data_IF_844345510896
#
_entry.id   IF_844345510896
#
_cell.length_a   1.000
_cell.length_b   1.000
_cell.length_c   1.000
_cell.angle_alpha   90.00
_cell.angle_beta   90.00
_cell.angle_gamma   90.00
#
_symmetry.space_group_name_H-M   'P 1'
#
loop_
_entity.id
_entity.type
_entity.pdbx_description
1 polymer ?
#
# COMPACT_ATOMS: atom_id res chain seq x y z
N UNK A 1 -31.94 -19.86 8.89
CA UNK A 1 -30.70 -18.66 7.74
C UNK A 1 -29.52 -19.97 8.21
N UNK A 2 -29.20 -19.38 6.59
CA UNK A 2 -27.75 -20.58 6.43
C UNK A 2 -26.93 -19.70 6.78
N UNK A 3 -26.09 -20.20 7.41
CA UNK A 3 -24.96 -19.79 8.24
C UNK A 3 -24.04 -19.41 7.10
N UNK A 4 -23.37 -18.20 7.12
CA UNK A 4 -21.74 -18.14 6.46
C UNK A 4 -21.22 -18.87 6.13
N UNK A 5 -20.81 -20.18 5.29
CA UNK A 5 -19.51 -20.68 5.67
C UNK A 5 -18.31 -19.87 5.59
N UNK A 6 -17.04 -19.14 6.05
CA UNK A 6 -16.20 -18.85 5.80
C UNK A 6 -15.01 -19.35 5.49
N UNK A 7 -14.28 -20.05 4.41
CA UNK A 7 -13.07 -20.93 4.62
C UNK A 7 -12.08 -19.83 4.10
N UNK A 8 -10.95 -20.33 4.60
CA UNK A 8 -9.46 -19.21 3.97
C UNK A 8 -8.29 -20.42 3.76
N UNK A 9 -7.36 -19.56 3.09
CA UNK A 9 -6.15 -20.13 2.29
C UNK A 9 -5.56 -19.41 2.49
N UNK A 10 -4.36 -19.66 3.33
CA UNK A 10 -3.14 -18.56 4.12
C UNK A 10 -2.07 -19.08 3.08
N UNK A 11 -0.84 -17.95 3.16
CA UNK A 11 0.28 -18.28 2.36
C UNK A 11 0.30 -18.99 0.77
N UNK A 12 -0.88 -19.05 -0.10
CA UNK A 12 -0.76 -19.43 -1.12
C UNK A 12 0.23 -18.48 -2.18
N UNK A 13 1.28 -19.52 -2.71
CA UNK A 13 1.90 -18.74 -3.43
C UNK A 13 1.54 -18.22 -4.54
N UNK A 14 2.22 -17.16 -5.17
CA UNK A 14 1.77 -16.75 -6.44
C UNK A 14 2.19 -17.49 -8.05
N UNK A 15 1.53 -18.38 -8.30
CA UNK A 15 0.97 -19.75 -9.12
C UNK A 15 -0.15 -20.06 -9.30
N UNK A 16 0.53 -21.50 -10.12
CA UNK A 16 -0.83 -22.62 -9.96
C UNK A 16 -1.22 -23.10 -8.77
N UNK A 17 -1.02 -22.77 -7.19
CA UNK A 17 -1.14 -22.96 -6.47
C UNK A 17 -2.41 -22.26 -6.03
N UNK A 18 -2.79 -20.56 -6.60
CA UNK A 18 -3.66 -19.77 -6.53
C UNK A 18 -5.03 -20.29 -7.28
N UNK A 19 -4.97 -20.75 -8.29
CA UNK A 19 -5.87 -21.65 -9.15
C UNK A 19 -6.20 -22.69 -8.84
N UNK A 20 -5.52 -23.46 -8.01
CA UNK A 20 -5.76 -24.64 -7.42
C UNK A 20 -6.58 -24.31 -5.90
N UNK A 21 -6.09 -23.38 -5.28
CA UNK A 21 -6.80 -23.15 -3.92
C UNK A 21 -8.35 -22.62 -4.39
N UNK A 22 -8.12 -21.81 -5.40
CA UNK A 22 -9.73 -21.06 -5.90
C UNK A 22 -10.92 -22.09 -6.80
N UNK A 23 -10.09 -23.45 -7.15
CA UNK A 23 -10.91 -24.35 -7.81
C UNK A 23 -11.03 -25.04 -6.39
N UNK A 24 -10.83 -25.60 -5.80
CA UNK A 24 -10.96 -26.08 -4.34
C UNK A 24 -12.02 -25.71 -3.67
N UNK A 25 -12.06 -24.18 -3.51
CA UNK A 25 -12.84 -23.40 -2.75
C UNK A 25 -14.02 -23.76 -3.45
N UNK A 26 -14.25 -23.24 -4.96
CA UNK A 26 -15.24 -23.09 -5.58
C UNK A 26 -16.01 -24.74 -5.36
N UNK A 27 -14.95 -26.00 -5.59
CA UNK A 27 -15.75 -27.45 -5.70
C UNK A 27 -16.30 -27.63 -4.23
N UNK A 28 -16.07 -26.77 -3.17
CA UNK A 28 -16.67 -26.65 -1.44
C UNK A 28 -17.56 -26.03 -1.79
N UNK A 29 -18.25 -25.32 -2.47
CA UNK A 29 -19.37 -24.72 -2.49
C UNK A 29 -19.68 -23.10 -2.04
N UNK A 30 -18.18 -22.48 -2.18
CA UNK A 30 -17.84 -20.90 -1.99
C UNK A 30 -18.77 -20.16 -3.07
N UNK A 31 -19.13 -19.51 -3.09
CA UNK A 31 -20.10 -18.47 -4.03
C UNK A 31 -19.49 -17.16 -3.98
N UNK A 32 -18.30 -17.29 -3.80
CA UNK A 32 -17.83 -15.88 -3.90
C UNK A 32 -16.42 -16.16 -3.13
N UNK A 33 -15.30 -16.11 -3.53
CA UNK A 33 -13.87 -15.86 -4.03
C UNK A 33 -13.07 -14.73 -3.73
N UNK A 34 -12.30 -14.43 -2.80
CA UNK A 34 -11.51 -13.70 -2.60
C UNK A 34 -10.14 -13.71 -2.79
N UNK A 35 -8.99 -13.61 -3.67
CA UNK A 35 -7.60 -13.58 -3.73
C UNK A 35 -7.04 -12.03 -3.57
N UNK A 36 -6.11 -12.05 -2.72
CA UNK A 36 -4.77 -10.88 -2.67
C UNK A 36 -3.60 -10.95 -2.85
N UNK A 37 -2.99 -10.65 -4.12
CA UNK A 37 -1.23 -10.14 -4.35
C UNK A 37 -1.71 -10.45 -5.75
N UNK A 38 -0.99 -9.33 -6.16
CA UNK A 38 -0.70 -8.86 -8.24
C UNK A 38 -0.85 -10.10 -8.86
N UNK A 39 0.38 -10.77 -8.06
CA UNK A 39 0.55 -11.99 -9.45
C UNK A 39 -0.62 -13.28 -9.18
N UNK A 40 -1.53 -13.12 -8.15
CA UNK A 40 -2.90 -14.60 -8.66
C UNK A 40 -4.21 -13.98 -9.69
N UNK A 41 -3.78 -12.98 -10.32
CA UNK A 41 -4.57 -12.28 -11.35
C UNK A 41 -4.75 -13.33 -12.74
N UNK A 42 -4.03 -13.92 -13.28
CA UNK A 42 -3.98 -14.95 -14.19
C UNK A 42 -4.43 -15.91 -13.67
N UNK A 43 -4.50 -16.53 -12.41
CA UNK A 43 -4.66 -17.68 -11.80
C UNK A 43 -6.57 -18.05 -11.62
N UNK A 44 -7.15 -16.53 -11.16
CA UNK A 44 -8.15 -16.18 -10.97
C UNK A 44 -9.12 -16.44 -11.77
N UNK A 45 -8.65 -15.87 -13.03
CA UNK A 45 -9.23 -15.49 -14.54
C UNK A 45 -9.46 -16.95 -14.68
N UNK A 46 -8.63 -17.99 -14.92
CA UNK A 46 -8.53 -19.06 -15.10
C UNK A 46 -9.54 -20.08 -14.05
N UNK A 47 -9.39 -19.49 -13.27
CA UNK A 47 -10.67 -20.44 -12.13
C UNK A 47 -11.93 -19.47 -12.88
N UNK A 48 -12.19 -18.19 -12.98
CA UNK A 48 -13.38 -17.73 -13.00
C UNK A 48 -14.24 -18.13 -14.77
N UNK A 49 -13.63 -18.43 -15.05
CA UNK A 49 -13.57 -19.29 -16.92
C UNK A 49 -14.41 -20.50 -16.08
N UNK A 50 -13.24 -21.26 -15.54
CA UNK A 50 -13.98 -23.22 -15.00
C UNK A 50 -15.15 -22.72 -14.55
N UNK A 51 -15.33 -22.06 -13.42
CA UNK A 51 -16.53 -21.62 -12.50
C UNK A 51 -17.57 -20.53 -12.86
N UNK A 52 -18.10 -20.59 -13.81
CA UNK A 52 -18.65 -19.49 -13.96
C UNK A 52 -20.25 -19.11 -13.39
N UNK A 53 -20.77 -19.73 -12.28
CA UNK A 53 -21.32 -19.55 -11.50
C UNK A 53 -21.24 -19.13 -9.58
N UNK A 54 -19.66 -19.09 -9.84
CA UNK A 54 -18.87 -18.47 -9.06
C UNK A 54 -18.32 -17.07 -8.86
N UNK A 55 -18.79 -16.19 -7.96
CA UNK A 55 -17.85 -14.75 -8.17
C UNK A 55 -16.37 -14.79 -7.71
N UNK A 56 -15.15 -14.30 -8.54
CA UNK A 56 -14.29 -14.26 -8.23
C UNK A 56 -13.81 -13.08 -7.79
N UNK A 57 -13.41 -12.21 -6.99
CA UNK A 57 -12.89 -10.97 -6.80
C UNK A 57 -11.54 -10.99 -6.45
N UNK A 58 -10.73 -10.15 -7.12
CA UNK A 58 -8.74 -10.30 -6.70
C UNK A 58 -8.56 -8.67 -6.42
N UNK A 59 -7.37 -8.31 -5.83
CA UNK A 59 -6.86 -7.75 -5.30
C UNK A 59 -5.05 -7.74 -5.45
N UNK A 60 -4.81 -7.14 -6.59
CA UNK A 60 -4.82 -6.02 -7.24
C UNK A 60 -4.86 -5.65 -8.36
N UNK A 61 -5.87 -6.56 -8.82
CA UNK A 61 -5.98 -7.13 -10.54
C UNK A 61 -6.33 -5.85 -11.14
N UNK A 62 -5.83 -5.70 -12.39
CA UNK A 62 -6.23 -4.94 -13.56
C UNK A 62 -6.96 -5.01 -15.01
N UNK A 63 -7.47 -6.49 -15.21
CA UNK A 63 -8.04 -7.06 -16.02
C UNK A 63 -9.00 -7.32 -16.28
N UNK A 64 -9.99 -7.22 -15.35
CA UNK A 64 -11.44 -7.59 -15.24
C UNK A 64 -12.26 -6.36 -16.40
N UNK A 65 -11.88 -5.49 -16.71
CA UNK A 65 -12.49 -5.02 -17.58
C UNK A 65 -12.26 -5.51 -19.28
N UNK A 66 -10.91 -5.81 -19.09
CA UNK A 66 -10.87 -6.70 -20.79
C UNK A 66 -10.72 -8.37 -20.58
N UNK A 67 -11.11 -8.94 -19.82
CA UNK A 67 -11.46 -10.08 -20.06
C UNK A 67 -12.70 -10.07 -20.19
N UNK A 68 -13.76 -9.71 -19.55
CA UNK A 68 -15.29 -9.57 -19.62
C UNK A 68 -15.78 -10.34 -19.26
N UNK A 69 -15.34 -11.18 -18.38
CA UNK A 69 -16.13 -11.94 -17.56
C UNK A 69 -17.27 -11.87 -16.44
N UNK A 70 -18.32 -11.96 -16.71
CA UNK A 70 -19.41 -11.29 -15.87
C UNK A 70 -19.39 -12.41 -14.43
N UNK A 71 -18.48 -12.69 -13.82
CA UNK A 71 -18.37 -13.41 -12.67
C UNK A 71 -16.46 -13.33 -12.37
N UNK A 72 -15.69 -12.40 -12.82
CA UNK A 72 -14.73 -11.60 -12.71
C UNK A 72 -14.49 -10.36 -12.46
N UNK A 73 -13.85 -10.07 -11.07
CA UNK A 73 -13.85 -8.43 -10.68
C UNK A 73 -12.26 -7.95 -10.12
N UNK A 74 -12.12 -7.16 -10.11
CA UNK A 74 -10.90 -6.54 -9.81
C UNK A 74 -11.19 -5.59 -8.58
N UNK A 75 -10.69 -5.24 -7.48
CA UNK A 75 -10.85 -3.97 -6.77
C UNK A 75 -8.90 -3.78 -6.23
N UNK A 76 -8.91 -2.24 -6.70
CA UNK A 76 -7.64 -1.81 -6.30
C UNK A 76 -8.00 -0.44 -5.33
N UNK A 77 -6.79 0.01 -4.85
CA UNK A 77 -6.94 0.91 -4.03
C UNK A 77 -5.96 2.25 -4.71
N UNK A 78 -6.27 3.33 -3.78
CA UNK A 78 -5.63 4.78 -4.35
C UNK A 78 -4.35 4.87 -3.81
N UNK A 79 -3.34 4.00 -3.33
CA UNK A 79 -2.60 3.91 -1.78
C UNK A 79 -1.89 5.44 -2.12
N UNK A 80 -1.31 5.55 -3.15
CA UNK A 80 -0.50 6.64 -3.61
C UNK A 80 -1.42 7.80 -3.00
N UNK A 81 -2.68 8.17 -3.02
CA UNK A 81 -3.02 9.04 -1.44
C UNK A 81 -2.19 9.30 -0.41
N UNK A 82 -2.89 7.68 0.21
CA UNK A 82 -2.04 7.66 1.71
C UNK A 82 -0.33 7.60 1.79
N UNK A 83 0.62 7.67 0.88
CA UNK A 83 1.94 7.94 0.38
C UNK A 83 1.88 9.12 0.48
N UNK A 84 1.52 10.15 0.22
CA UNK A 84 1.29 11.37 -0.36
C UNK A 84 1.11 12.03 1.16
N UNK A 85 -0.08 11.38 1.85
CA UNK A 85 0.26 12.33 3.32
C UNK A 85 1.20 11.39 4.23
N UNK A 86 1.89 10.24 4.14
CA UNK A 86 2.86 9.73 4.55
C UNK A 86 4.25 10.56 4.26
N UNK A 87 4.41 11.16 3.54
CA UNK A 87 5.49 11.78 2.28
C UNK A 87 5.46 13.26 3.18
N UNK A 88 4.26 13.75 3.09
CA UNK A 88 4.18 15.14 4.20
C UNK A 88 4.57 14.86 5.13
N UNK A 89 4.37 13.71 6.29
CA UNK A 89 4.97 13.56 7.67
C UNK A 89 7.05 13.36 7.51
N UNK A 90 6.76 12.63 6.33
CA UNK A 90 8.79 12.24 6.08
C UNK A 90 9.33 14.25 6.36
N UNK A 91 8.93 14.88 5.33
CA UNK A 91 9.24 16.03 5.40
C UNK A 91 9.29 17.09 6.50
N UNK A 92 8.40 16.76 7.34
CA UNK A 92 7.70 17.63 8.42
C UNK A 92 8.71 17.02 9.06
N UNK A 93 9.50 15.59 9.35
CA UNK A 93 10.81 15.37 10.20
C UNK A 93 12.41 15.87 9.36
N UNK A 94 11.83 16.01 8.16
CA UNK A 94 13.53 16.44 7.21
C UNK A 94 13.56 17.79 7.89
N UNK A 95 12.13 18.82 8.08
CA UNK A 95 12.38 20.21 8.15
C UNK A 95 12.94 20.44 9.82
N UNK A 96 12.36 19.32 11.02
CA UNK A 96 12.76 19.07 12.06
C UNK A 96 14.20 18.88 12.01
N UNK A 97 14.79 17.83 11.17
CA UNK A 97 16.39 17.46 11.84
C UNK A 97 17.11 18.64 11.11
N UNK A 98 16.73 19.88 10.03
CA UNK A 98 17.60 20.79 9.15
C UNK A 98 17.46 21.90 10.21
N UNK A 99 16.42 22.11 11.05
CA UNK A 99 15.88 23.13 11.92
C UNK A 99 17.14 22.98 13.53
N UNK A 100 16.92 21.55 13.75
CA UNK A 100 17.62 21.41 14.70
C UNK A 100 19.28 20.89 14.45
N UNK A 101 19.77 21.18 13.19
CA UNK A 101 20.96 20.71 12.36
C UNK A 101 21.61 19.84 12.67
N UNK A 102 20.86 18.57 12.46
CA UNK A 102 21.20 17.28 12.45
C UNK A 102 21.81 17.22 11.05
N UNK A 103 20.65 17.83 10.13
CA UNK A 103 21.39 18.03 8.47
C UNK A 103 21.03 19.00 7.92
N UNK A 104 22.13 19.17 6.71
CA UNK A 104 21.56 20.78 6.32
C UNK A 104 20.87 20.66 4.88
N UNK A 105 20.07 21.41 4.58
CA UNK A 105 19.34 21.20 3.61
C UNK A 105 19.58 20.22 2.71
N UNK A 106 20.36 20.57 1.77
CA UNK A 106 21.49 19.73 0.86
C UNK A 106 21.17 18.32 1.39
N UNK A 107 21.66 17.79 2.27
CA UNK A 107 21.59 16.00 2.69
C UNK A 107 20.03 15.85 3.32
N UNK A 108 18.94 16.43 2.65
CA UNK A 108 17.64 15.73 3.33
C UNK A 108 17.76 15.11 2.05
N UNK A 109 17.81 14.11 2.17
CA UNK A 109 17.55 12.60 1.14
C UNK A 109 17.65 11.61 1.96
N UNK A 110 16.00 10.96 1.51
CA UNK A 110 15.05 9.82 1.96
C UNK A 110 15.52 8.60 0.66
N UNK A 111 15.64 7.36 1.35
CA UNK A 111 15.54 6.34 0.90
C UNK A 111 14.13 5.44 0.66
N UNK A 112 14.13 4.98 -0.37
CA UNK A 112 12.96 4.04 -0.62
C UNK A 112 13.15 2.43 -1.28
N UNK A 113 12.77 1.84 -0.12
CA UNK A 113 12.45 0.60 -0.26
C UNK A 113 11.24 0.12 -1.09
N UNK A 114 11.38 -0.72 -2.66
CA UNK A 114 10.58 -0.61 -3.08
C UNK A 114 10.27 -2.77 -3.43
N UNK A 115 9.18 -3.50 -3.68
CA UNK A 115 9.16 -4.60 -3.78
C UNK A 115 9.01 -4.75 -5.48
N UNK A 116 8.70 -4.20 -6.09
CA UNK A 116 8.92 -4.52 -7.45
C UNK A 116 8.84 -3.04 -8.91
N UNK A 117 9.15 -2.89 -9.83
CA UNK A 117 8.67 -1.76 -10.66
C UNK A 117 7.39 -2.15 -10.86
N UNK A 118 6.52 -2.43 -10.51
CA UNK A 118 4.84 -2.12 -10.74
C UNK A 118 4.56 -0.70 -10.61
N UNK A 119 3.34 -0.46 -11.82
CA UNK A 119 2.21 0.90 -11.80
C UNK A 119 2.02 1.72 -10.14
N UNK A 120 1.81 0.02 -8.98
CA UNK A 120 1.51 0.55 -7.78
C UNK A 120 3.00 0.82 -7.14
N UNK A 121 3.91 0.48 -7.15
CA UNK A 121 4.99 1.01 -6.10
C UNK A 121 5.38 2.12 -6.89
N UNK A 122 5.50 2.09 -8.01
CA UNK A 122 5.67 3.94 -8.84
C UNK A 122 5.34 4.66 -8.42
N UNK A 123 3.98 4.36 -8.61
CA UNK A 123 3.24 5.65 -7.97
C UNK A 123 3.12 6.06 -6.19
N UNK A 124 3.32 4.95 -5.82
CA UNK A 124 3.63 4.94 -4.36
C UNK A 124 5.00 5.30 -4.09
N UNK A 125 6.15 5.33 -4.20
CA UNK A 125 7.17 6.32 -4.22
C UNK A 125 6.77 7.29 -5.03
N UNK A 126 6.21 7.79 -6.14
CA UNK A 126 6.65 9.50 -6.42
C UNK A 126 5.83 10.10 -5.69
N UNK A 127 4.51 9.44 -5.14
CA UNK A 127 3.63 10.24 -4.36
C UNK A 127 3.87 10.80 -3.16
N UNK A 128 4.78 9.25 -2.73
CA UNK A 128 5.73 10.25 -0.99
C UNK A 128 6.62 11.48 -1.42
N UNK A 129 7.88 10.62 -2.58
CA UNK A 129 8.44 12.01 -2.43
C UNK A 129 7.54 13.54 -2.90
N UNK A 130 6.15 13.55 -3.78
CA UNK A 130 5.82 14.86 -4.31
C UNK A 130 5.47 15.32 -2.68
N UNK A 131 4.68 14.08 -1.93
CA UNK A 131 4.49 15.06 -0.30
C UNK A 131 5.58 15.33 0.43
N UNK A 132 6.32 14.62 0.64
CA UNK A 132 7.63 15.04 1.13
C UNK A 132 8.00 16.65 0.66
N UNK A 133 8.14 17.19 -0.89
CA UNK A 133 8.49 17.99 -1.29
C UNK A 133 7.37 19.32 -1.33
N UNK A 134 6.38 19.22 -0.93
CA UNK A 134 5.40 20.05 -0.65
C UNK A 134 5.28 20.54 0.40
N UNK A 135 6.27 20.15 1.48
CA UNK A 135 6.65 21.09 3.19
C UNK A 135 8.29 21.22 2.80
N UNK A 136 8.82 20.24 2.43
CA UNK A 136 10.53 20.13 2.63
C UNK A 136 11.23 20.08 0.90
N UNK A 137 11.23 21.37 0.30
CA UNK A 137 11.02 21.69 -1.41
C UNK A 137 12.72 21.20 -1.49
N UNK A 138 13.81 21.12 -0.83
CA UNK A 138 15.01 20.54 -1.17
C UNK A 138 15.52 19.05 -0.75
N UNK A 139 14.09 18.18 -0.20
CA UNK A 139 14.04 17.08 -0.40
C UNK A 139 14.40 16.00 -1.23
N UNK A 140 15.42 15.08 -1.15
CA UNK A 140 15.55 14.31 -2.75
C UNK A 140 15.57 12.71 -2.48
N UNK A 141 15.30 12.26 -3.39
CA UNK A 141 15.37 10.32 -2.74
C UNK A 141 15.81 9.66 -3.38
N UNK A 142 16.65 8.51 -3.28
CA UNK A 142 16.92 7.36 -3.71
C UNK A 142 16.28 6.29 -4.00
N UNK A 143 15.77 5.29 -5.06
CA UNK A 143 14.78 4.01 -4.94
C UNK A 143 15.41 3.02 -4.58
N UNK A 144 15.60 2.22 -4.13
CA UNK A 144 15.82 0.48 -5.03
C UNK A 144 14.76 -0.47 -4.65
N UNK A 145 15.41 -1.70 -5.22
CA UNK A 145 14.10 -2.75 -5.41
C UNK A 145 14.71 -4.33 -4.99
N UNK A 146 13.73 -4.80 -4.37
CA UNK A 146 14.35 -6.12 -4.00
C UNK A 146 13.77 -7.37 -4.90
N UNK A 147 13.01 -6.75 -5.73
CA UNK A 147 12.30 -8.42 -6.57
C UNK A 147 11.61 -9.30 -5.31
N UNK A 148 10.62 -8.46 -4.70
CA UNK A 148 9.75 -9.67 -4.04
C UNK A 148 9.11 -8.67 -2.70
N UNK A 149 7.73 -8.90 -2.51
CA UNK A 149 6.94 -8.35 -1.72
C UNK A 149 7.18 -8.54 -0.41
N UNK A 150 7.52 -9.99 -0.24
CA UNK A 150 8.01 -10.07 1.08
C UNK A 150 9.60 -10.75 1.33
N UNK A 151 10.83 -10.48 1.49
CA UNK A 151 11.99 -10.80 1.77
C UNK A 151 12.84 -9.81 2.47
N UNK A 152 12.88 -10.18 4.02
CA UNK A 152 12.89 -9.41 5.04
C UNK A 152 14.54 -8.97 5.00
N UNK A 153 15.41 -10.30 4.21
CA UNK A 153 16.68 -10.42 4.39
C UNK A 153 17.09 -9.16 3.32
N UNK A 154 16.44 -9.42 2.13
CA UNK A 154 16.58 -7.79 0.96
C UNK A 154 15.95 -6.73 1.33
N UNK A 155 14.60 -6.42 2.26
CA UNK A 155 14.73 -5.38 2.58
C UNK A 155 15.17 -4.35 3.58
N UNK A 156 16.05 -5.51 4.28
CA UNK A 156 17.17 -4.72 4.99
C UNK A 156 17.81 -4.27 4.78
N UNK A 157 18.77 -5.28 3.79
CA UNK A 157 19.99 -4.77 3.21
C UNK A 157 20.03 -3.69 2.35
N UNK A 158 18.75 -3.67 1.40
CA UNK A 158 18.24 -2.41 1.21
C UNK A 158 18.24 -1.29 2.02
N UNK A 159 18.03 -1.40 3.09
CA UNK A 159 17.83 -0.01 3.84
C UNK A 159 18.88 0.66 4.28
N UNK A 160 19.99 -0.77 4.62
CA UNK A 160 21.28 -0.42 5.46
C UNK A 160 21.66 0.21 4.23
N UNK A 161 21.99 -0.30 3.07
CA UNK A 161 22.72 0.64 1.73
C UNK A 161 22.22 1.56 1.39
N UNK A 162 20.99 1.94 1.52
CA UNK A 162 20.47 4.04 1.21
C UNK A 162 20.77 4.44 2.40
N UNK A 163 21.01 3.73 3.73
CA UNK A 163 21.92 4.54 5.03
C UNK A 163 22.99 4.77 4.83
N UNK A 164 23.76 3.87 3.96
CA UNK A 164 25.27 3.88 3.83
C UNK A 164 25.55 5.04 2.67
N UNK A 165 24.41 4.94 1.98
CA UNK A 165 24.37 6.00 0.84
C UNK A 165 23.89 7.31 1.19
N UNK A 166 23.53 7.94 2.81
CA UNK A 166 23.70 8.79 3.19
C UNK A 166 22.21 9.47 2.71
N UNK A 167 21.27 8.28 2.76
CA UNK A 167 19.72 8.51 3.71
C UNK A 167 19.38 8.79 4.82
N UNK A 168 18.92 9.99 4.95
CA UNK A 168 18.69 10.08 6.55
C UNK A 168 17.08 9.88 7.19
N UNK A 169 16.50 9.29 6.48
CA UNK A 169 14.99 8.95 6.68
C UNK A 169 14.49 7.83 5.53
N UNK A 170 14.01 6.62 6.13
CA UNK A 170 13.47 5.66 5.00
C UNK A 170 12.15 5.74 5.05
N UNK A 171 11.72 4.95 3.62
CA UNK A 171 10.35 4.07 3.70
C UNK A 171 10.49 3.31 2.83
N UNK A 172 9.33 2.03 2.52
CA UNK A 172 9.22 1.20 1.71
C UNK A 172 7.95 0.80 1.49
N UNK A 173 7.71 0.21 0.67
CA UNK A 173 6.82 -0.04 -0.44
C UNK A 173 6.55 -1.85 -0.53
N UNK A 174 7.18 -2.46 0.21
CA UNK A 174 7.47 -3.96 0.91
C UNK A 174 6.80 -4.72 2.46
N UNK A 175 6.43 -5.61 2.14
CA UNK A 175 5.65 -6.11 3.49
C UNK A 175 6.12 -6.40 4.68
N UNK A 176 7.67 -6.91 4.60
CA UNK A 176 8.46 -7.38 5.79
C UNK A 176 9.09 -6.58 6.60
N UNK A 177 9.32 -6.69 8.14
CA UNK A 177 9.83 -6.11 8.94
C UNK A 177 11.88 -6.02 8.89
N UNK A 178 11.95 -6.11 7.59
CA UNK A 178 13.61 -5.86 7.22
C UNK A 178 13.92 -4.58 7.60
N UNK A 179 13.26 -3.59 6.73
CA UNK A 179 13.68 -2.23 6.59
C UNK A 179 13.20 -1.18 8.06
N UNK A 180 12.05 -1.60 8.50
CA UNK A 180 12.00 -0.78 9.59
C UNK A 180 13.14 -1.47 11.05
N UNK A 181 13.55 -2.85 10.89
CA UNK A 181 14.44 -3.29 11.80
C UNK A 181 15.58 -2.60 11.29
N UNK A 182 16.65 -2.14 10.38
CA UNK A 182 17.26 -1.79 9.94
C UNK A 182 17.45 -0.16 10.71
N UNK A 183 16.39 0.34 10.16
CA UNK A 183 16.02 1.88 10.45
C UNK A 183 16.07 1.73 12.02
N UNK A 184 15.57 1.26 12.88
CA UNK A 184 15.61 1.30 14.19
C UNK A 184 17.16 0.91 15.04
N UNK A 185 17.81 0.25 14.26
CA UNK A 185 19.23 0.00 14.46
C UNK A 185 20.00 0.96 14.28
N UNK A 186 20.18 1.46 13.05
CA UNK A 186 20.92 2.72 12.60
C UNK A 186 20.15 3.86 13.70
N UNK A 187 19.00 3.86 14.11
CA UNK A 187 18.78 5.17 14.94
C UNK A 187 18.10 5.82 13.35
N UNK A 188 17.51 5.93 12.53
CA UNK A 188 17.37 6.49 11.48
C UNK A 188 16.21 6.64 11.27
N UNK A 189 14.85 7.73 11.00
CA UNK A 189 13.57 7.46 10.78
C UNK A 189 12.71 6.87 9.93
N UNK A 190 11.52 6.35 9.94
CA UNK A 190 10.98 4.94 9.41
C UNK A 190 9.93 5.62 8.78
N UNK A 191 9.36 5.67 7.49
CA UNK A 191 8.07 5.50 7.09
C UNK A 191 7.21 4.67 6.68
N UNK A 192 6.55 3.60 7.37
CA UNK A 192 5.73 2.48 6.98
C UNK A 192 5.07 2.55 5.96
N UNK A 193 5.02 0.76 5.28
CA UNK A 193 4.13 0.69 4.63
C UNK A 193 2.79 -0.44 5.25
N UNK A 194 2.13 -0.51 4.81
CA UNK A 194 0.95 -1.17 4.90
C UNK A 194 0.29 -1.43 6.70
N UNK A 195 1.32 -1.70 7.58
CA UNK A 195 0.87 -2.17 8.38
C UNK A 195 2.05 -1.25 9.52
N UNK A 196 1.30 -1.01 10.76
CA UNK A 196 2.11 -0.09 11.86
C UNK A 196 3.34 -1.30 12.28
N UNK A 197 4.81 -0.73 12.21
CA UNK A 197 5.58 -1.45 12.78
C UNK A 197 6.34 -0.86 13.77
N UNK A 198 5.59 -0.08 14.84
CA UNK A 198 6.38 0.26 15.91
C UNK A 198 7.03 -0.46 16.72
N UNK A 199 6.11 -1.86 16.66
CA UNK A 199 6.42 -2.73 17.14
C UNK A 199 7.95 -3.55 17.17
N UNK A 200 8.68 -3.12 16.17
CA UNK A 200 9.97 -3.48 16.30
C UNK A 200 10.83 -2.30 16.10
N UNK A 201 10.58 -0.95 15.67
CA UNK A 201 11.04 0.76 15.50
C UNK A 201 10.33 1.29 16.23
N UNK A 202 9.53 1.62 18.08
CA UNK A 202 9.60 1.92 18.48
C UNK A 202 10.28 3.87 18.85
N UNK A 203 11.62 3.86 18.15
CA UNK A 203 12.17 4.84 18.37
C UNK A 203 12.39 5.62 16.72
N UNK A 204 11.93 5.17 15.89
CA UNK A 204 12.31 5.49 14.24
C UNK A 204 10.65 5.47 13.83
N UNK A 205 9.91 4.21 13.65
CA UNK A 205 8.39 4.66 13.36
C UNK A 205 8.04 5.87 13.36
N UNK A 206 7.70 6.74 12.58
CA UNK A 206 6.58 7.63 12.46
C UNK A 206 5.17 7.82 12.25
N UNK A 207 5.08 6.46 10.96
CA UNK A 207 3.43 6.58 10.43
C UNK A 207 3.58 5.48 9.44
N UNK A 208 2.22 4.94 9.15
CA UNK A 208 2.48 4.27 7.92
C UNK A 208 1.06 4.57 7.15
N UNK A 209 0.80 3.98 5.97
CA UNK A 209 -0.24 4.01 5.59
C UNK A 209 -0.64 2.84 4.93
N UNK A 210 -2.22 2.49 4.87
CA UNK A 210 -2.33 1.23 4.16
C UNK A 210 -3.83 0.79 3.58
N UNK A 211 -3.94 0.07 3.02
CA UNK A 211 -4.98 -0.54 2.47
C UNK A 211 -6.28 -1.21 3.33
N UNK A 212 -7.70 -0.56 3.23
CA UNK A 212 -8.23 -1.22 4.26
C UNK A 212 -9.55 -2.13 3.10
N UNK A 213 -9.24 -3.31 3.12
CA UNK A 213 -10.59 -4.17 2.16
C UNK A 213 -12.11 -4.27 2.61
N UNK A 214 -11.67 -3.66 3.96
CA UNK A 214 -13.20 -4.09 4.33
C UNK A 214 -14.66 -3.50 3.57
N UNK A 215 -14.45 -2.26 3.12
CA UNK A 215 -15.32 -1.51 2.51
C UNK A 215 -15.60 -2.21 1.20
N UNK A 216 -14.71 -2.97 0.65
CA UNK A 216 -14.80 -3.80 -0.83
C UNK A 216 -15.25 -5.10 -0.48
N UNK A 217 -15.13 -5.99 0.96
CA UNK A 217 -15.75 -7.06 0.99
C UNK A 217 -17.26 -6.58 1.25
N UNK A 218 -17.53 -5.82 1.82
CA UNK A 218 -18.63 -5.69 2.30
C UNK A 218 -20.00 -5.36 1.15
N UNK A 219 -19.32 -4.36 0.13
CA UNK A 219 -19.64 -3.83 -1.27
C UNK A 219 -20.01 -5.50 -2.02
N UNK A 220 -18.90 -5.73 -2.25
CA UNK A 220 -18.99 -7.13 -2.82
C UNK A 220 -20.13 -8.20 -2.67
N UNK A 221 -20.17 -8.81 -1.45
CA UNK A 221 -20.83 -10.01 0.00
C UNK A 221 -22.61 -9.03 -0.57
N UNK A 222 -22.60 -7.95 -0.41
CA UNK A 222 -23.78 -7.45 -0.16
C UNK A 222 -24.37 -7.28 -1.71
N UNK A 223 -23.63 -7.44 -2.90
CA UNK A 223 -24.31 -7.10 -3.84
C UNK A 223 -24.17 -8.85 -4.86
N UNK A 224 -23.50 -9.88 -4.29
CA UNK A 224 -23.85 -11.36 -4.52
C UNK A 224 -24.63 -11.73 -3.68
N UNK A 225 -25.12 -11.53 -2.44
CA UNK A 225 -26.75 -12.01 -1.60
C UNK A 225 -27.77 -11.06 -2.45
N UNK A 226 -27.83 -9.77 -2.80
CA UNK A 226 -28.72 -9.37 -3.39
C UNK A 226 -28.89 -9.70 -4.60
N UNK A 227 -27.97 -10.43 -5.33
CA UNK A 227 -28.02 -11.15 -7.18
C UNK A 227 -28.07 -9.73 -7.52
N UNK A 228 -27.04 -9.10 -7.26
CA UNK A 228 -26.51 -7.67 -8.19
C UNK A 228 -25.65 -8.24 -8.87
N UNK A 229 -25.11 -7.23 -9.87
CA UNK A 229 -23.87 -7.57 -10.45
C UNK A 229 -22.40 -6.45 -9.27
N UNK A 230 -21.46 -7.04 -9.55
CA UNK A 230 -20.32 -6.71 -8.68
C UNK A 230 -19.65 -5.96 -9.92
N UNK A 231 -19.38 -4.73 -9.58
CA UNK A 231 -18.44 -4.02 -10.85
C UNK A 231 -17.13 -5.08 -11.13
N UNK A 232 -16.64 -4.20 -12.64
CA UNK A 232 -15.66 -4.87 -12.92
C UNK A 232 -14.58 -4.66 -12.17
N UNK A 233 -14.76 -3.00 -12.24
CA UNK A 233 -13.34 -2.39 -11.70
C UNK A 233 -14.06 -1.67 -10.27
N UNK A 234 -13.53 -1.92 -9.30
CA UNK A 234 -13.45 -0.98 -8.05
C UNK A 234 -12.29 -0.48 -7.42
N UNK A 235 -12.73 1.09 -6.98
CA UNK A 235 -11.76 1.25 -6.44
C UNK A 235 -11.31 2.00 -4.72
N UNK A 236 -10.85 1.72 -3.97
CA UNK A 236 -11.22 2.53 -3.23
C UNK A 236 -10.03 3.47 -3.12
N UNK A 237 -10.62 4.63 -1.96
CA UNK A 237 -9.55 5.90 -1.64
C UNK A 237 -9.57 6.10 -0.05
N UNK A 238 -8.81 7.83 0.29
CA UNK A 238 -9.24 7.94 1.28
C UNK A 238 -10.54 8.24 1.61
N UNK A 239 -11.35 9.02 0.51
CA UNK A 239 -12.88 9.30 1.29
C UNK A 239 -13.56 8.23 1.06
N UNK A 240 -13.61 6.80 0.47
CA UNK A 240 -14.57 5.61 0.95
C UNK A 240 -13.62 4.98 1.78
N UNK A 241 -12.78 5.57 2.65
CA UNK A 241 -11.83 4.70 3.98
C UNK A 241 -11.52 3.78 3.56
N UNK A 242 -10.94 3.62 2.45
CA UNK A 242 -10.07 2.15 2.16
C UNK A 242 -8.77 2.18 1.95
N UNK A 243 -8.18 3.59 1.68
CA UNK A 243 -6.87 3.98 2.10
C UNK A 243 -7.31 4.69 3.40
N UNK A 244 -6.04 4.54 4.26
CA UNK A 244 -6.50 4.84 5.63
C UNK A 244 -4.51 5.01 6.23
N UNK A 245 -4.45 5.85 7.13
CA UNK A 245 -3.12 5.85 7.75
C UNK A 245 -3.18 5.20 9.49
N UNK A 246 -2.11 4.85 9.90
CA UNK A 246 -2.09 4.25 11.16
C UNK A 246 -1.99 5.58 11.92
N UNK A 247 -1.47 4.64 13.20
CA UNK A 247 -1.72 6.18 14.32
C UNK A 247 -0.36 6.66 14.13
N UNK A 248 -0.11 8.22 13.80
CA UNK A 248 1.18 9.04 13.94
C UNK A 248 1.79 8.37 15.51
N UNK A 249 2.83 8.21 15.55
CA UNK A 249 4.01 7.86 16.57
C UNK A 249 4.39 9.23 16.97
N UNK A 250 3.75 10.22 17.77
CA UNK A 250 3.75 11.48 18.18
C UNK A 250 5.42 11.82 18.89
N UNK A 251 6.11 10.57 19.43
CA UNK A 251 7.56 10.84 20.02
C UNK A 251 8.53 10.64 18.69
N UNK A 252 8.42 10.46 17.78
CA UNK A 252 8.92 10.30 16.36
C UNK A 252 9.22 11.48 15.41
N UNK A 253 7.81 11.44 15.29
CA UNK A 253 7.33 12.68 14.48
C UNK A 253 7.53 14.01 15.14
N UNK A 254 8.05 14.88 13.68
CA UNK A 254 7.63 16.59 14.06
C UNK A 254 6.64 16.80 14.57
N UNK A 255 6.74 18.30 15.32
CA UNK A 255 5.55 18.97 15.96
C UNK A 255 4.74 19.38 14.77
N UNK A 256 3.58 19.18 14.72
CA UNK A 256 2.73 19.95 13.52
C UNK A 256 2.44 19.02 12.30
N UNK A 257 3.04 17.53 12.96
CA UNK A 257 2.55 16.92 11.34
C UNK A 257 1.26 16.26 11.19
N UNK A 258 0.26 16.34 12.52
CA UNK A 258 -0.87 15.84 12.04
C UNK A 258 -1.84 16.45 11.45
N UNK A 259 -1.62 17.70 11.77
CA UNK A 259 -2.48 18.87 11.27
C UNK A 259 -1.77 19.14 10.35
N UNK A 260 -0.59 19.29 9.22
CA UNK A 260 -0.31 18.64 7.99
C UNK A 260 -0.60 18.15 7.34
N UNK A 261 -1.30 16.57 8.33
CA UNK A 261 -1.68 15.79 7.10
C UNK A 261 -3.08 15.88 7.23
N UNK A 262 -3.41 16.56 8.40
CA UNK A 262 -5.54 16.85 8.51
C UNK A 262 -5.48 17.52 7.28
N UNK A 263 -5.19 18.69 7.27
CA UNK A 263 -5.53 19.99 5.83
C UNK A 263 -5.13 19.12 5.09
N UNK A 264 -4.08 18.18 4.54
CA UNK A 264 -3.70 17.45 3.02
C UNK A 264 -4.93 16.92 2.78
N UNK A 265 -5.11 16.05 3.96
CA UNK A 265 -6.40 15.04 3.40
C UNK A 265 -7.66 15.20 3.42
N UNK A 266 -8.25 16.44 4.01
CA UNK A 266 -9.12 17.17 3.45
C UNK A 266 -9.25 17.79 2.27
N UNK A 267 -7.98 18.08 1.63
CA UNK A 267 -8.07 18.63 0.64
C UNK A 267 -7.92 17.79 -0.79
N UNK A 268 -7.59 16.61 -0.45
CA UNK A 268 -7.73 15.33 -1.19
C UNK A 268 -8.92 14.79 -1.31
N UNK A 269 -9.89 14.62 -0.15
CA UNK A 269 -10.87 14.03 0.22
C UNK A 269 -12.01 14.92 -0.54
N UNK A 270 -12.00 16.33 -0.67
CA UNK A 270 -13.09 17.08 -1.75
C UNK A 270 -12.30 17.59 -2.97
N UNK A 271 -11.17 16.78 -3.36
CA UNK A 271 -10.41 17.15 -4.66
C UNK A 271 -9.76 18.10 -5.23
N UNK A 272 -9.68 19.20 -3.63
CA UNK A 272 -9.28 20.06 -4.16
C UNK A 272 -7.65 20.30 -4.82
N UNK A 273 -6.96 19.23 -4.03
CA UNK A 273 -5.60 18.39 -4.33
C UNK A 273 -5.88 17.65 -5.24
N UNK A 274 -4.64 17.08 -5.95
CA UNK A 274 -4.80 16.12 -6.48
C UNK A 274 -3.50 15.55 -6.93
N UNK A 275 -2.84 14.37 -6.36
CA UNK A 275 -1.34 14.00 -6.33
C UNK A 275 -0.99 14.07 -7.13
N UNK A 276 -1.33 13.67 -8.52
CA UNK A 276 -0.98 13.59 -9.84
C UNK A 276 -1.48 14.57 -10.45
N UNK A 277 -1.28 15.45 -11.40
CA UNK A 277 -1.69 16.07 -12.71
C UNK A 277 -1.94 15.28 -13.93
N UNK A 278 -3.23 15.20 -14.08
CA UNK A 278 -3.18 14.47 -15.25
C UNK A 278 -4.03 14.97 -16.51
N UNK A 279 -4.38 16.18 -16.40
CA UNK A 279 -4.80 16.94 -17.41
C UNK A 279 -3.26 17.53 -18.16
N UNK A 280 -2.04 17.33 -17.81
CA UNK A 280 -0.79 17.29 -19.22
C UNK A 280 -0.75 15.85 -20.24
N UNK A 281 -1.84 14.73 -20.01
CA UNK A 281 -1.67 13.52 -20.23
C UNK A 281 -2.82 13.68 -21.55
#
# INVERSE_FOLDING_TARGET
GSEMCIRDRKNVPEGQECYNAAAELAEQGCNIIFADSFGHESFMIEAAKEFPNVQFCHSTGVRAHTEGLANYHNAFASIYEGRYLAGIAAGMKLNQMIAEGKITADKAKMGYVGAFTYAEVISGYTSFFLGARSVCPTATMEVTFTGSWYDETAEKEGAEKLIQNGCVLISQHADSMGAPTACEKAGVPNVSYNGSTVSVGPNTYIISSRIDWAPYYVYAIQAAMDGKTIDADWTGTLATKSVVLSDLNTNVAADGTQAAIDEAMKKLESGELHVFDVSTF
#
